data_IF_291586810274
#
_entry.id   IF_291586810274
#
_cell.length_a   1.000
_cell.length_b   1.000
_cell.length_c   1.000
_cell.angle_alpha   90.00
_cell.angle_beta   90.00
_cell.angle_gamma   90.00
#
_symmetry.space_group_name_H-M   'P 1'
#
loop_
_entity.id
_entity.type
_entity.pdbx_description
1 polymer ?
#
# COMPACT_ATOMS: atom_id res chain seq x y z
N UNK A 1 47.92 1.45 47.02
CA UNK A 1 48.88 0.73 46.74
C UNK A 1 48.96 0.72 45.10
N UNK A 2 49.14 2.24 44.56
CA UNK A 2 50.67 2.85 44.01
C UNK A 2 51.13 1.35 42.72
N UNK A 3 51.41 1.69 41.40
CA UNK A 3 52.07 2.60 41.11
C UNK A 3 51.60 2.77 39.74
N UNK A 4 51.87 3.84 38.67
CA UNK A 4 52.93 4.20 38.00
C UNK A 4 53.79 4.00 37.48
N UNK A 5 53.84 3.83 36.24
CA UNK A 5 55.12 4.58 35.41
C UNK A 5 55.43 4.64 33.97
N UNK A 6 54.96 5.44 32.87
CA UNK A 6 56.32 6.65 32.19
C UNK A 6 56.28 5.52 31.06
N UNK A 7 56.07 6.90 29.63
CA UNK A 7 56.20 8.11 29.23
C UNK A 7 57.84 7.48 28.26
N UNK A 8 57.75 7.74 26.84
CA UNK A 8 59.01 8.37 25.99
C UNK A 8 58.87 8.33 24.78
N UNK A 9 58.29 9.02 23.95
CA UNK A 9 59.00 9.90 23.07
C UNK A 9 59.95 9.35 22.07
N UNK A 10 59.45 9.52 20.52
CA UNK A 10 60.45 10.67 19.75
C UNK A 10 59.98 10.48 18.52
N UNK A 11 60.05 12.01 18.11
CA UNK A 11 60.00 12.26 16.56
C UNK A 11 61.80 12.49 16.21
N UNK A 12 62.19 13.16 15.12
CA UNK A 12 61.46 12.89 13.94
C UNK A 12 62.28 12.93 12.83
N UNK A 13 62.18 13.22 11.51
CA UNK A 13 62.99 13.99 10.30
C UNK A 13 62.46 14.16 9.23
N UNK A 14 62.22 14.82 8.25
CA UNK A 14 62.42 15.99 7.79
C UNK A 14 63.18 15.43 6.43
N UNK A 15 63.11 15.67 5.31
CA UNK A 15 63.23 16.60 4.29
C UNK A 15 63.33 16.19 2.90
N UNK A 16 62.89 16.66 2.22
CA UNK A 16 63.00 17.59 1.08
C UNK A 16 62.74 16.83 -0.11
N UNK A 17 61.88 17.45 -1.40
CA UNK A 17 62.22 18.80 -2.37
C UNK A 17 62.53 18.34 -3.44
N UNK A 18 62.06 18.38 -4.07
CA UNK A 18 62.39 18.81 -5.61
C UNK A 18 61.10 18.76 -6.68
N UNK A 19 60.92 20.24 -7.67
CA UNK A 19 60.23 20.74 -8.51
C UNK A 19 60.53 20.02 -10.18
N UNK A 20 59.33 19.70 -10.65
CA UNK A 20 60.04 20.10 -11.84
C UNK A 20 59.12 20.05 -12.72
N UNK A 21 58.69 21.13 -13.05
CA UNK A 21 57.57 22.35 -14.14
C UNK A 21 58.30 21.62 -15.66
N UNK A 22 57.50 20.90 -16.39
CA UNK A 22 57.71 21.48 -18.33
C UNK A 22 56.28 21.75 -18.72
N UNK A 23 56.27 23.17 -18.87
CA UNK A 23 55.06 23.75 -19.63
C UNK A 23 55.50 23.26 -21.00
N UNK A 24 54.41 22.85 -21.94
CA UNK A 24 54.15 22.57 -23.88
C UNK A 24 53.17 23.36 -24.31
N UNK A 25 53.08 24.32 -24.52
CA UNK A 25 51.83 24.72 -25.09
C UNK A 25 51.82 24.00 -27.02
N UNK A 26 51.01 24.14 -27.07
CA UNK A 26 50.21 23.69 -28.53
C UNK A 26 48.98 24.16 -29.20
N UNK A 27 48.71 25.66 -29.43
CA UNK A 27 48.00 26.53 -30.28
C UNK A 27 46.74 25.42 -30.89
N UNK A 28 46.13 26.54 -30.78
CA UNK A 28 44.51 26.19 -31.42
C UNK A 28 44.83 26.42 -32.89
N UNK A 29 44.02 25.71 -33.71
CA UNK A 29 43.12 25.98 -34.63
C UNK A 29 42.06 25.43 -35.27
N UNK A 30 40.92 26.48 -35.20
CA UNK A 30 39.71 26.50 -35.67
C UNK A 30 39.32 26.18 -37.18
N UNK A 31 38.16 25.25 -37.31
CA UNK A 31 37.60 25.56 -38.69
C UNK A 31 36.17 25.22 -37.87
N UNK A 32 35.62 26.13 -38.29
CA UNK A 32 34.00 26.61 -38.59
C UNK A 32 33.40 25.01 -39.53
N UNK A 33 32.47 24.44 -38.85
CA UNK A 33 31.49 23.64 -39.45
C UNK A 33 29.85 23.94 -38.69
N UNK A 34 29.27 24.19 -39.43
CA UNK A 34 27.66 24.10 -39.45
C UNK A 34 27.34 23.47 -38.62
N UNK A 35 26.91 23.57 -37.23
CA UNK A 35 25.57 22.70 -36.40
C UNK A 35 24.59 22.06 -36.92
N UNK A 36 24.58 21.42 -38.33
CA UNK A 36 23.32 20.51 -38.41
C UNK A 36 22.90 19.67 -36.95
N UNK A 37 22.05 20.15 -36.37
CA UNK A 37 21.20 19.29 -35.80
C UNK A 37 20.76 18.38 -36.00
N UNK A 38 21.65 16.97 -35.67
CA UNK A 38 21.12 15.80 -35.77
C UNK A 38 20.28 15.44 -34.52
N UNK A 39 19.06 15.54 -34.10
CA UNK A 39 18.41 14.59 -33.02
C UNK A 39 18.88 13.18 -32.96
N UNK A 40 19.43 12.96 -32.54
CA UNK A 40 20.27 11.77 -32.06
C UNK A 40 18.77 10.99 -31.33
N UNK A 41 18.50 10.22 -31.96
CA UNK A 41 17.47 9.32 -31.53
C UNK A 41 18.18 8.56 -30.61
N UNK A 42 18.12 8.49 -29.11
CA UNK A 42 18.61 8.05 -28.02
C UNK A 42 18.13 6.80 -28.20
N UNK A 43 18.93 5.28 -28.74
CA UNK A 43 18.77 3.80 -28.76
C UNK A 43 19.66 3.46 -27.85
N UNK A 44 18.88 4.00 -26.56
CA UNK A 44 19.47 3.39 -25.04
C UNK A 44 18.40 3.20 -24.73
N UNK A 45 17.62 1.50 -24.03
CA UNK A 45 16.78 1.30 -23.66
C UNK A 45 16.51 2.02 -22.13
N UNK A 46 14.90 1.86 -21.88
CA UNK A 46 15.22 2.23 -20.09
C UNK A 46 16.00 1.61 -19.42
N UNK A 47 16.98 2.21 -18.46
CA UNK A 47 17.78 1.56 -17.47
C UNK A 47 17.66 2.50 -16.29
N UNK A 48 18.10 1.77 -15.27
CA UNK A 48 18.22 2.24 -13.84
C UNK A 48 17.08 1.98 -12.58
N UNK A 49 17.44 2.20 -11.61
CA UNK A 49 16.65 1.57 -10.55
C UNK A 49 15.01 2.99 -10.14
N UNK A 50 14.65 2.16 -9.89
CA UNK A 50 13.10 2.26 -9.11
C UNK A 50 12.83 1.90 -7.92
N UNK A 51 12.34 3.04 -7.26
CA UNK A 51 12.82 3.07 -5.69
C UNK A 51 11.05 3.04 -5.42
N UNK A 52 10.59 2.24 -4.58
CA UNK A 52 8.84 2.25 -4.23
C UNK A 52 8.48 2.03 -2.64
N UNK A 53 7.51 2.25 -2.13
CA UNK A 53 7.61 2.11 -0.62
C UNK A 53 5.96 2.36 -0.05
N UNK A 54 5.45 1.65 1.11
CA UNK A 54 3.88 2.12 1.34
C UNK A 54 3.27 1.37 1.56
N UNK A 55 1.89 1.24 0.70
CA UNK A 55 0.41 0.63 1.17
C UNK A 55 0.78 -1.18 1.05
N UNK A 56 0.42 -1.71 1.63
CA UNK A 56 0.10 -2.99 1.79
C UNK A 56 -0.58 -3.65 1.13
N UNK A 57 -1.61 -2.80 0.83
CA UNK A 57 -2.84 -3.29 0.10
C UNK A 57 -2.17 -3.19 -1.79
N UNK A 58 -1.19 -2.82 -2.07
CA UNK A 58 -0.70 -2.62 -3.34
C UNK A 58 0.55 -3.41 -3.54
N UNK A 59 1.23 -3.64 -2.41
CA UNK A 59 2.49 -4.18 -2.68
C UNK A 59 2.73 -5.35 -3.45
N UNK A 60 1.58 -6.52 -3.29
CA UNK A 60 2.05 -7.73 -4.16
C UNK A 60 1.59 -7.13 -5.66
N UNK A 61 0.93 -6.23 -6.33
CA UNK A 61 0.47 -6.13 -7.41
C UNK A 61 1.80 -5.05 -7.78
N UNK A 62 2.07 -4.30 -7.12
CA UNK A 62 3.78 -3.46 -7.64
C UNK A 62 4.67 -4.31 -7.54
N UNK A 63 4.84 -5.65 -6.94
CA UNK A 63 5.71 -6.28 -7.37
C UNK A 63 5.35 -7.42 -8.46
N UNK A 64 4.25 -7.63 -9.01
CA UNK A 64 3.55 -8.24 -9.86
C UNK A 64 4.38 -7.49 -11.29
N UNK A 65 3.96 -5.79 -11.31
CA UNK A 65 4.47 -4.81 -12.37
C UNK A 65 6.07 -4.72 -12.47
N UNK A 66 6.84 -4.72 -11.27
CA UNK A 66 8.02 -4.72 -11.39
C UNK A 66 8.90 -5.51 -12.33
N UNK A 67 8.27 -6.87 -11.76
CA UNK A 67 8.84 -8.24 -12.16
C UNK A 67 8.77 -7.96 -13.85
N UNK A 68 7.14 -7.79 -14.36
CA UNK A 68 6.61 -8.00 -15.79
C UNK A 68 7.69 -6.31 -16.23
N UNK A 69 7.65 -5.22 -15.92
CA UNK A 69 8.73 -4.51 -16.49
C UNK A 69 9.76 -4.53 -16.77
N UNK A 70 10.50 -5.19 -15.78
CA UNK A 70 11.74 -5.77 -15.71
C UNK A 70 12.22 -7.03 -16.89
N UNK A 71 11.49 -7.96 -16.90
CA UNK A 71 10.99 -8.71 -18.05
C UNK A 71 11.02 -8.14 -19.62
N UNK A 72 10.54 -6.49 -19.59
CA UNK A 72 10.53 -5.77 -20.71
C UNK A 72 11.36 -4.89 -20.96
N UNK A 73 12.22 -4.53 -20.27
CA UNK A 73 13.25 -3.62 -19.77
C UNK A 73 14.35 -4.07 -18.66
N UNK A 74 15.31 -4.93 -19.58
CA UNK A 74 16.52 -5.69 -18.29
C UNK A 74 17.11 -5.23 -17.59
N UNK A 75 17.72 -3.96 -17.99
CA UNK A 75 18.26 -3.05 -17.58
C UNK A 75 17.77 -1.81 -16.60
N UNK A 76 16.56 -2.10 -15.96
CA UNK A 76 15.46 -1.75 -14.88
C UNK A 76 15.84 -2.75 -13.63
N UNK A 77 15.74 -1.92 -12.54
CA UNK A 77 15.82 -2.64 -11.16
C UNK A 77 14.48 -2.15 -10.40
N UNK A 78 13.90 -2.70 -9.50
CA UNK A 78 12.85 -2.27 -8.50
C UNK A 78 13.76 -2.21 -6.93
N UNK A 79 13.19 -1.52 -6.15
CA UNK A 79 13.42 -1.63 -4.38
C UNK A 79 12.30 -1.46 -4.29
N UNK A 80 11.29 -2.42 -3.88
CA UNK A 80 9.68 -2.15 -3.47
C UNK A 80 9.80 -2.96 -1.80
N UNK A 81 9.44 -1.85 -1.12
CA UNK A 81 8.75 -2.33 0.30
C UNK A 81 7.89 -1.79 0.85
N UNK A 82 6.68 -2.11 1.74
CA UNK A 82 5.39 -2.37 2.07
C UNK A 82 6.14 -1.25 3.84
N UNK A 83 4.78 -0.50 4.34
CA UNK A 83 4.95 -0.01 5.67
C UNK A 83 4.21 0.75 5.71
N UNK A 84 2.20 0.73 5.22
CA UNK A 84 1.82 1.18 4.90
C UNK A 84 1.90 2.68 3.81
N UNK A 85 0.53 3.20 3.90
CA UNK A 85 -0.01 4.18 2.79
C UNK A 85 1.16 5.66 3.36
N UNK A 86 0.57 5.79 4.76
CA UNK A 86 1.43 7.16 5.85
C UNK A 86 2.99 7.13 5.23
N UNK A 87 3.50 5.94 5.23
CA UNK A 87 5.17 5.50 5.11
C UNK A 87 5.39 6.33 3.35
N UNK A 88 4.15 5.97 2.65
CA UNK A 88 4.29 5.56 1.21
C UNK A 88 4.29 7.40 1.17
N UNK A 89 3.51 7.94 1.52
CA UNK A 89 3.32 9.33 0.97
C UNK A 89 4.30 10.21 1.46
N UNK A 90 4.68 9.92 2.93
CA UNK A 90 5.80 10.50 2.97
C UNK A 90 7.29 10.38 2.57
N UNK A 91 7.17 9.43 2.60
CA UNK A 91 8.77 9.19 1.44
C UNK A 91 8.52 9.65 0.78
N UNK A 92 7.40 9.47 -0.23
CA UNK A 92 7.71 10.17 -1.59
C UNK A 92 7.64 11.65 -1.26
N UNK A 93 6.47 12.27 -0.77
CA UNK A 93 7.12 13.95 -0.46
C UNK A 93 8.45 14.29 -0.17
N UNK A 94 9.33 13.41 0.56
CA UNK A 94 10.57 13.48 0.82
C UNK A 94 11.47 13.32 0.04
N UNK A 95 11.00 12.98 -0.95
CA UNK A 95 12.10 12.40 -2.13
C UNK A 95 12.98 11.34 -1.70
N UNK A 96 12.60 10.55 -0.68
CA UNK A 96 13.35 8.79 -0.17
C UNK A 96 12.88 8.00 -1.25
N UNK A 97 12.25 8.34 -1.71
CA UNK A 97 11.94 6.97 -2.92
C UNK A 97 10.69 7.45 -4.06
N UNK A 98 10.84 6.80 -5.46
CA UNK A 98 9.82 7.72 -6.40
C UNK A 98 9.20 7.55 -6.63
N UNK A 99 8.54 6.45 -5.91
CA UNK A 99 6.73 6.22 -5.81
C UNK A 99 6.62 5.79 -4.73
N UNK A 100 5.49 6.47 -3.88
CA UNK A 100 4.50 5.88 -2.81
C UNK A 100 3.61 5.31 -3.59
N UNK A 101 3.30 4.60 -2.71
CA UNK A 101 2.31 3.56 -2.60
C UNK A 101 1.04 3.92 -1.53
N UNK A 102 -0.25 4.47 -1.88
CA UNK A 102 -0.75 5.21 -1.30
C UNK A 102 -2.68 4.34 -1.71
N UNK A 103 -3.20 3.91 -0.41
CA UNK A 103 -4.53 2.95 -0.39
C UNK A 103 -5.51 3.48 0.32
N UNK A 104 -5.40 5.14 0.24
CA UNK A 104 -6.56 5.97 0.71
C UNK A 104 -6.42 7.22 0.25
N UNK A 105 -7.09 8.23 0.67
CA UNK A 105 -7.66 9.63 -0.16
C UNK A 105 -6.48 10.38 0.00
N UNK A 106 -5.81 10.70 -0.81
CA UNK A 106 -4.80 11.83 -0.94
C UNK A 106 -5.30 13.21 -0.40
N UNK A 107 -4.76 14.02 0.70
CA UNK A 107 -5.63 14.42 1.52
C UNK A 107 -5.12 16.29 0.55
N UNK A 108 -5.58 17.41 0.75
CA UNK A 108 -5.29 18.49 0.15
C UNK A 108 -3.97 19.38 1.15
N UNK A 109 -3.73 19.14 2.10
CA UNK A 109 -2.37 19.19 2.58
C UNK A 109 -1.19 18.34 2.21
N UNK A 110 -1.81 17.14 1.61
CA UNK A 110 -0.39 16.28 0.90
C UNK A 110 -0.22 16.87 -0.37
N UNK A 111 -1.35 17.58 -1.44
CA UNK A 111 -1.57 17.85 -2.78
C UNK A 111 -0.42 19.51 -2.17
N UNK A 112 -0.90 20.43 -1.42
CA UNK A 112 -0.01 21.51 -0.95
C UNK A 112 1.53 20.96 -1.01
N UNK A 113 2.00 19.98 -0.42
CA UNK A 113 3.18 19.78 -0.32
C UNK A 113 3.79 19.01 -1.62
N UNK A 114 3.01 19.31 -2.63
CA UNK A 114 3.72 18.61 -4.16
C UNK A 114 3.16 17.32 -4.51
N UNK A 115 2.25 16.64 -3.44
CA UNK A 115 1.89 15.36 -3.89
C UNK A 115 1.21 15.49 -5.37
N UNK A 116 1.91 14.54 -6.16
CA UNK A 116 0.99 14.27 -7.67
C UNK A 116 0.59 12.82 -7.71
N UNK A 117 -0.75 12.54 -8.20
CA UNK A 117 -0.84 11.06 -7.87
C UNK A 117 -1.56 10.74 -8.89
N UNK A 118 -1.50 9.31 -9.47
CA UNK A 118 -2.62 8.34 -10.47
C UNK A 118 -3.41 7.28 -9.91
N UNK A 119 -4.54 7.09 -9.83
CA UNK A 119 -5.25 5.69 -9.18
C UNK A 119 -4.91 4.62 -10.55
N UNK A 120 -4.40 3.73 -10.14
CA UNK A 120 -3.88 2.46 -10.75
C UNK A 120 -5.00 1.09 -10.89
N UNK A 121 -5.75 1.84 -9.45
CA UNK A 121 -6.73 -0.04 -9.41
C UNK A 121 -7.49 0.51 -8.53
N UNK A 122 -8.56 -0.46 -7.91
CA UNK A 122 -8.78 -0.31 -6.67
C UNK A 122 -9.64 -1.71 -5.62
N UNK A 123 -9.08 -1.50 -4.09
CA UNK A 123 -9.42 -2.64 -3.29
C UNK A 123 -10.03 -2.14 -2.73
N UNK A 124 -10.67 -3.12 -1.69
CA UNK A 124 -11.37 -2.64 -0.80
C UNK A 124 -11.25 -3.61 0.58
N UNK A 125 -11.71 -2.88 1.94
CA UNK A 125 -10.82 -3.50 3.33
C UNK A 125 -12.18 -4.30 3.55
N UNK A 126 -11.94 -5.73 4.18
CA UNK A 126 -13.25 -6.76 4.90
C UNK A 126 -13.06 -6.83 6.31
N UNK A 127 -13.93 -6.98 6.93
CA UNK A 127 -14.42 -7.51 8.43
C UNK A 127 -13.75 -8.87 8.51
N UNK A 128 -13.12 -8.80 9.26
CA UNK A 128 -12.53 -10.46 9.36
C UNK A 128 -12.86 -10.86 10.67
N UNK A 129 -13.06 -12.44 11.20
CA UNK A 129 -13.29 -12.96 12.37
C UNK A 129 -12.10 -14.17 12.36
N UNK A 130 -12.17 -14.77 13.78
CA UNK A 130 -11.44 -16.44 13.38
C UNK A 130 -12.87 -17.19 12.39
N UNK A 131 -12.22 -18.42 12.30
CA UNK A 131 -13.24 -19.11 11.39
C UNK A 131 -13.29 -20.11 12.37
N UNK A 132 -13.15 -20.21 13.67
CA UNK A 132 -13.79 -20.94 14.61
C UNK A 132 -14.52 -19.65 15.74
N UNK A 133 -14.94 -18.38 15.35
CA UNK A 133 -15.82 -17.94 15.94
C UNK A 133 -17.24 -18.57 17.08
N UNK A 134 -17.63 -18.35 18.18
CA UNK A 134 -18.23 -18.94 18.70
C UNK A 134 -20.06 -18.26 18.09
N UNK A 135 -19.89 -17.97 17.71
CA UNK A 135 -21.25 -17.03 16.02
C UNK A 135 -21.07 -16.71 15.77
N UNK A 136 -20.43 -17.55 14.84
CA UNK A 136 -19.89 -17.31 12.88
C UNK A 136 -21.28 -17.92 12.67
N UNK A 137 -22.16 -18.81 12.55
CA UNK A 137 -23.54 -18.61 11.17
C UNK A 137 -24.29 -17.93 11.91
N UNK A 138 -24.45 -17.08 13.14
CA UNK A 138 -25.40 -15.51 13.43
C UNK A 138 -24.56 -14.68 12.48
N UNK A 139 -23.35 -14.32 12.67
CA UNK A 139 -22.51 -13.63 11.69
C UNK A 139 -23.27 -13.54 10.31
N UNK A 140 -22.33 -14.76 10.17
CA UNK A 140 -22.83 -14.74 8.53
C UNK A 140 -24.13 -14.95 7.86
N UNK A 141 -25.42 -15.25 8.71
CA UNK A 141 -27.04 -15.42 8.43
C UNK A 141 -27.31 -13.46 8.49
N UNK A 142 -26.43 -13.12 9.34
CA UNK A 142 -27.44 -11.52 9.81
C UNK A 142 -26.95 -10.41 8.64
N UNK A 143 -25.46 -10.78 8.84
CA UNK A 143 -24.64 -9.64 8.68
C UNK A 143 -24.06 -9.09 9.81
N UNK A 144 -23.26 -8.05 9.52
CA UNK A 144 -22.90 -6.76 11.06
C UNK A 144 -23.10 -5.45 10.45
N UNK A 145 -24.48 -4.92 10.87
CA UNK A 145 -24.58 -2.84 10.78
C UNK A 145 -23.25 -2.65 10.94
N UNK A 146 -23.02 -1.34 9.76
CA UNK A 146 -21.90 -0.45 10.71
C UNK A 146 -22.30 0.15 11.07
N UNK A 147 -23.45 0.35 12.18
CA UNK A 147 -23.67 0.74 13.72
C UNK A 147 -22.81 0.04 14.37
N UNK A 148 -23.18 -1.23 14.18
CA UNK A 148 -22.34 -2.27 15.22
C UNK A 148 -21.30 -2.20 14.96
N UNK A 149 -20.88 -1.96 14.06
CA UNK A 149 -19.07 -2.15 14.18
C UNK A 149 -18.88 -0.59 14.71
N UNK A 150 -19.58 0.42 14.71
CA UNK A 150 -18.90 1.36 15.12
C UNK A 150 -19.15 1.23 16.50
N UNK A 151 -19.86 0.52 17.16
CA UNK A 151 -20.00 0.23 18.81
C UNK A 151 -18.97 -0.85 19.16
N UNK A 152 -18.02 -1.42 18.11
CA UNK A 152 -17.28 -2.83 18.73
C UNK A 152 -15.91 -1.39 18.52
N UNK A 153 -15.62 -0.62 17.48
CA UNK A 153 -14.37 -0.35 17.13
C UNK A 153 -14.02 1.81 17.19
N UNK A 154 -15.27 2.25 17.59
CA UNK A 154 -15.34 3.29 17.80
C UNK A 154 -15.48 3.55 19.27
N UNK A 155 -16.96 3.29 19.60
CA UNK A 155 -17.13 3.90 20.94
C UNK A 155 -16.80 2.64 22.20
N UNK A 156 -17.04 1.31 21.50
CA UNK A 156 -16.76 0.39 22.93
C UNK A 156 -17.57 -0.09 23.76
N UNK A 157 -19.02 0.43 23.05
CA UNK A 157 -20.27 -0.07 23.56
C UNK A 157 -19.99 -1.50 23.77
N UNK A 158 -20.06 -2.00 22.61
CA UNK A 158 -20.22 -3.45 21.79
C UNK A 158 -18.90 -3.88 22.50
N UNK A 159 -19.14 -5.41 23.23
CA UNK A 159 -17.86 -5.90 24.24
C UNK A 159 -18.18 -7.36 23.98
N UNK A 160 -19.40 -7.94 23.64
CA UNK A 160 -19.39 -9.53 23.79
C UNK A 160 -19.84 -9.72 21.86
N UNK A 161 -19.81 -11.09 22.06
CA UNK A 161 -19.88 -11.46 20.70
C UNK A 161 -21.35 -11.47 20.91
N UNK A 162 -22.44 -12.16 21.66
CA UNK A 162 -23.65 -11.91 21.90
C UNK A 162 -24.51 -10.90 21.86
N UNK A 163 -23.83 -9.68 22.05
CA UNK A 163 -24.50 -8.24 21.98
C UNK A 163 -24.24 -8.20 20.21
N UNK A 164 -23.29 -8.10 19.40
CA UNK A 164 -23.48 -8.21 18.40
C UNK A 164 -24.37 -9.00 17.28
N UNK A 165 -24.73 -9.98 17.65
CA UNK A 165 -26.00 -11.09 16.99
C UNK A 165 -26.85 -11.38 18.19
N UNK A 166 -27.72 -10.56 18.75
CA UNK A 166 -28.57 -10.49 19.75
C UNK A 166 -28.85 -11.33 20.63
N UNK A 167 -27.68 -12.34 21.40
CA UNK A 167 -27.82 -13.53 21.91
C UNK A 167 -27.21 -13.37 23.39
N UNK A 168 -27.83 -12.51 24.66
CA UNK A 168 -27.25 -12.15 25.58
C UNK A 168 -27.04 -12.94 26.50
N UNK A 169 -27.12 -14.19 26.62
CA UNK A 169 -26.94 -15.54 27.18
C UNK A 169 -25.27 -15.70 26.59
N UNK A 170 -24.33 -15.24 25.41
CA UNK A 170 -23.29 -15.69 24.48
C UNK A 170 -22.07 -14.37 25.21
N UNK A 171 -21.50 -14.68 26.14
CA UNK A 171 -20.52 -13.30 27.25
C UNK A 171 -19.62 -13.80 26.63
N UNK A 172 -19.15 -14.42 25.78
CA UNK A 172 -17.57 -14.30 25.19
C UNK A 172 -17.52 -12.83 24.86
N UNK A 173 -16.27 -12.48 25.17
CA UNK A 173 -16.22 -10.78 24.60
C UNK A 173 -15.13 -10.83 23.75
N UNK A 174 -15.32 -9.43 22.93
CA UNK A 174 -14.76 -9.06 21.70
C UNK A 174 -13.40 -8.92 21.65
N UNK A 175 -12.69 -9.51 21.11
CA UNK A 175 -10.84 -9.29 20.98
C UNK A 175 -10.91 -8.57 20.13
N UNK A 176 -10.43 -7.09 19.94
CA UNK A 176 -10.72 -6.17 18.61
C UNK A 176 -9.34 -5.93 17.88
N UNK A 177 -8.76 -6.46 16.78
CA UNK A 177 -7.53 -5.91 17.03
C UNK A 177 -7.72 -4.58 15.99
N UNK A 178 -7.02 -3.77 15.77
CA UNK A 178 -6.48 -2.38 15.07
C UNK A 178 -4.84 -2.36 14.65
N UNK A 179 -4.94 -1.08 13.97
CA UNK A 179 -3.24 -1.58 12.80
C UNK A 179 -2.82 -0.54 14.16
N UNK A 180 -1.26 -0.92 14.44
CA UNK A 180 -0.24 0.36 14.32
C UNK A 180 0.45 1.26 13.59
N UNK A 181 0.15 0.99 12.56
CA UNK A 181 0.87 1.38 11.07
C UNK A 181 0.12 2.48 10.67
N UNK A 182 0.39 3.98 10.63
CA UNK A 182 -0.57 4.75 9.14
C UNK A 182 -0.48 4.19 8.15
N UNK A 183 -2.02 3.13 7.86
CA UNK A 183 -2.44 2.84 7.17
C UNK A 183 -3.47 3.31 6.18
N UNK A 184 -3.85 3.19 4.96
CA UNK A 184 -5.35 3.01 3.93
C UNK A 184 -5.77 1.97 4.71
N UNK A 185 -5.69 0.89 4.84
CA UNK A 185 -6.84 0.09 5.68
C UNK A 185 -7.78 0.29 6.45
N UNK A 186 -6.44 1.14 8.01
CA UNK A 186 -7.49 1.42 9.06
C UNK A 186 -7.81 2.89 8.99
N UNK A 187 -7.24 3.96 8.17
CA UNK A 187 -7.64 5.03 7.53
C UNK A 187 -8.81 4.73 6.77
N UNK A 188 -9.52 3.97 5.66
CA UNK A 188 -10.50 3.33 4.55
C UNK A 188 -11.74 3.06 5.77
N UNK A 189 -11.51 1.96 6.93
CA UNK A 189 -12.20 1.48 7.80
C UNK A 189 -13.45 2.55 8.05
N UNK A 190 -11.80 3.91 9.14
CA UNK A 190 -12.30 4.27 10.52
C UNK A 190 -13.85 5.34 9.96
N UNK A 191 -12.61 5.67 8.47
CA UNK A 191 -13.80 6.94 7.46
C UNK A 191 -15.02 5.97 7.20
N UNK A 192 -15.21 4.91 7.23
CA UNK A 192 -16.49 3.81 6.98
C UNK A 192 -17.47 3.82 8.27
N UNK A 193 -16.98 3.76 9.15
CA UNK A 193 -17.06 4.04 10.99
C UNK A 193 -17.58 5.58 10.88
N UNK A 194 -17.09 6.63 9.94
CA UNK A 194 -17.39 8.04 10.83
C UNK A 194 -16.50 8.75 11.21
N UNK A 195 -15.12 8.19 11.24
CA UNK A 195 -14.17 8.50 12.29
C UNK A 195 -12.69 8.54 11.24
N UNK A 196 -11.44 8.69 11.99
CA UNK A 196 -10.26 8.84 11.75
C UNK A 196 -9.62 7.61 12.40
N UNK A 197 -8.41 7.31 11.77
CA UNK A 197 -7.47 5.30 12.34
C UNK A 197 -7.37 6.04 13.52
N UNK A 198 -6.88 7.49 13.91
CA UNK A 198 -6.90 7.42 15.22
C UNK A 198 -8.25 7.10 16.42
N UNK A 199 -9.03 7.40 16.12
CA UNK A 199 -10.33 7.06 16.91
C UNK A 199 -10.63 4.80 17.23
N UNK A 200 -9.97 4.45 16.01
CA UNK A 200 -10.18 3.13 16.18
C UNK A 200 -9.75 2.34 17.07
N UNK A 201 -10.42 1.49 18.12
CA UNK A 201 -10.21 0.92 19.45
C UNK A 201 -9.94 -0.56 19.63
N UNK A 202 -8.90 -0.64 20.09
CA UNK A 202 -8.15 -2.23 19.89
C UNK A 202 -6.48 -2.30 20.32
N UNK A 203 -6.19 -3.58 19.97
CA UNK A 203 -5.37 -4.42 20.24
C UNK A 203 -4.25 -3.79 18.94
N UNK A 204 -3.24 -2.65 18.89
CA UNK A 204 -2.52 -2.35 17.73
C UNK A 204 -1.62 -3.49 17.26
N UNK A 205 -1.53 -3.70 15.90
CA UNK A 205 -0.91 -4.62 15.34
C UNK A 205 -0.28 -4.31 13.82
N UNK A 206 1.13 -4.48 13.99
CA UNK A 206 1.58 -4.07 12.28
C UNK A 206 1.64 -4.83 11.27
N UNK A 207 0.96 -4.14 10.26
CA UNK A 207 1.03 -4.39 8.94
C UNK A 207 -0.34 -5.22 8.59
N UNK A 208 -0.90 -5.68 7.48
CA UNK A 208 -2.09 -6.50 7.58
C UNK A 208 -1.75 -7.67 7.99
N UNK A 209 -0.69 -8.47 7.29
CA UNK A 209 0.24 -9.80 7.66
C UNK A 209 -0.40 -10.14 8.95
N UNK A 210 0.34 -9.18 9.89
CA UNK A 210 0.50 -9.33 11.28
C UNK A 210 -1.07 -9.13 11.90
N UNK A 211 -1.76 -8.65 11.14
CA UNK A 211 -3.72 -8.30 11.86
C UNK A 211 -4.51 -9.62 11.16
N UNK A 212 -3.72 -10.07 10.40
CA UNK A 212 -4.45 -11.34 9.70
C UNK A 212 -4.35 -12.26 11.03
N UNK A 213 -2.82 -12.57 10.87
CA UNK A 213 -2.33 -13.70 11.86
C UNK A 213 -2.88 -13.28 13.20
N UNK A 214 -3.08 -11.84 13.88
CA UNK A 214 -3.69 -11.74 14.85
C UNK A 214 -5.57 -12.39 15.33
N UNK A 215 -5.84 -12.22 13.83
CA UNK A 215 -7.18 -12.83 14.27
C UNK A 215 -7.22 -14.49 13.97
N UNK A 216 -6.22 -15.03 13.26
CA UNK A 216 -6.33 -16.08 13.14
C UNK A 216 -6.15 -17.41 14.11
N UNK A 217 -4.98 -16.43 15.21
CA UNK A 217 -4.59 -17.26 16.32
C UNK A 217 -5.66 -16.97 17.71
N UNK A 218 -6.47 -15.85 17.53
CA UNK A 218 -7.65 -15.71 18.47
C UNK A 218 -9.14 -16.14 17.60
N UNK A 219 -9.83 -17.03 18.74
CA UNK A 219 -11.43 -17.52 18.28
C UNK A 219 -12.08 -16.24 18.56
N UNK A 220 -11.94 -15.18 19.50
CA UNK A 220 -12.65 -14.47 19.91
C UNK A 220 -12.27 -12.82 19.14
N UNK A 221 -11.49 -13.11 18.23
CA UNK A 221 -10.87 -11.99 16.98
C UNK A 221 -11.55 -11.40 16.52
N UNK A 222 -11.56 -10.06 16.11
CA UNK A 222 -12.00 -9.30 15.21
C UNK A 222 -11.05 -8.54 14.49
N UNK A 223 -10.89 -8.21 13.24
CA UNK A 223 -10.03 -7.18 12.43
C UNK A 223 -10.84 -6.73 11.08
N UNK A 224 -9.53 -6.14 10.44
CA UNK A 224 -10.35 -6.03 9.02
C UNK A 224 -8.92 -6.21 8.20
N UNK A 225 -9.09 -6.36 6.68
CA UNK A 225 -8.05 -7.27 6.08
C UNK A 225 -8.66 -6.16 5.08
N UNK A 226 -7.29 -5.75 3.66
CA UNK A 226 -6.93 -5.46 2.31
C UNK A 226 -7.78 -6.77 1.79
N UNK A 227 -8.28 -6.97 0.67
CA UNK A 227 -9.26 -8.22 -0.21
C UNK A 227 -7.99 -9.45 -0.25
N UNK A 228 -6.61 -8.97 -0.97
CA UNK A 228 -5.76 -9.26 -1.06
C UNK A 228 -4.95 -10.24 0.28
N UNK A 229 -5.46 -10.11 1.32
CA UNK A 229 -5.29 -10.52 2.56
C UNK A 229 -6.09 -11.35 3.41
N UNK A 230 -7.22 -10.54 3.44
CA UNK A 230 -8.55 -11.63 3.71
C UNK A 230 -8.85 -12.94 2.65
N UNK A 231 -8.95 -12.80 1.73
CA UNK A 231 -8.30 -14.18 0.31
C UNK A 231 -7.60 -14.86 0.04
N UNK A 232 -7.11 -16.05 0.19
CA UNK A 232 -6.44 -16.32 -0.60
C UNK A 232 -5.90 -16.64 -2.37
N UNK A 233 -4.92 -16.29 -2.63
CA UNK A 233 -4.69 -15.69 -4.07
C UNK A 233 -4.47 -16.61 -4.75
N UNK A 234 -4.48 -18.45 -4.36
CA UNK A 234 -3.87 -19.68 -5.04
C UNK A 234 -5.75 -20.43 -5.17
N UNK A 235 -5.88 -20.16 -4.01
CA UNK A 235 -7.63 -21.06 -3.82
C UNK A 235 -9.23 -20.06 -4.23
N UNK A 236 -8.65 -18.89 -3.82
CA UNK A 236 -9.51 -17.59 -4.03
C UNK A 236 -10.97 -17.43 -2.05
N UNK A 237 -10.37 -18.09 -1.81
CA UNK A 237 -11.49 -18.47 -0.44
C UNK A 237 -10.99 -17.76 0.36
N UNK A 238 -11.38 -17.31 1.62
CA UNK A 238 -11.07 -16.90 2.69
C UNK A 238 -9.66 -17.30 3.18
N UNK A 239 -8.79 -16.45 3.53
CA UNK A 239 -7.76 -17.43 3.99
C UNK A 239 -7.74 -18.46 5.50
N UNK A 240 -7.19 -19.53 5.46
CA UNK A 240 -7.28 -20.58 6.06
C UNK A 240 -7.14 -20.17 7.56
N UNK A 241 -8.45 -20.32 8.58
CA UNK A 241 -8.60 -19.63 9.93
C UNK A 241 -9.26 -18.55 10.13
N UNK A 242 -9.39 -17.85 9.00
CA UNK A 242 -10.35 -16.66 8.95
C UNK A 242 -11.95 -16.67 7.70
N UNK A 243 -12.40 -15.94 8.52
CA UNK A 243 -13.82 -15.50 7.94
C UNK A 243 -13.67 -14.29 7.44
N UNK A 244 -14.67 -13.82 6.24
CA UNK A 244 -15.19 -12.78 5.83
C UNK A 244 -17.07 -12.24 6.56
N UNK A 245 -16.54 -11.36 7.29
CA UNK A 245 -18.15 -11.32 7.64
C UNK A 245 -18.83 -9.96 6.95
N UNK A 246 -20.17 -10.75 6.66
CA UNK A 246 -21.11 -9.71 5.70
C UNK A 246 -21.05 -8.99 6.54
N UNK A 247 -21.16 -7.32 5.78
CA UNK A 247 -21.80 -6.23 5.99
C UNK A 247 -23.43 -6.07 5.71
N UNK A 248 -24.16 -6.21 6.53
CA UNK A 248 -25.49 -5.70 6.64
C UNK A 248 -25.56 -4.35 6.54
N UNK A 249 -25.70 -4.07 4.85
CA UNK A 249 -25.49 -2.70 4.39
C UNK A 249 -26.96 -2.10 4.51
N UNK A 250 -28.12 -2.72 4.20
CA UNK A 250 -29.51 -2.47 4.81
C UNK A 250 -29.78 -2.00 6.03
N UNK A 251 -29.34 -2.63 6.74
CA UNK A 251 -29.59 -2.57 8.48
C UNK A 251 -30.79 -3.55 8.60
N UNK A 252 -31.20 -4.33 8.32
CA UNK A 252 -32.34 -5.21 7.81
C UNK A 252 -32.16 -6.66 9.24
N UNK A 253 -30.90 -6.72 9.39
CA UNK A 253 -30.54 -7.73 10.60
C UNK A 253 -30.20 -9.24 9.41
N UNK A 254 -29.88 -8.87 8.26
CA UNK A 254 -29.94 -10.08 7.54
C UNK A 254 -29.16 -9.69 6.13
N UNK A 255 -27.89 -10.86 5.86
CA UNK A 255 -27.07 -10.27 4.98
C UNK A 255 -27.99 -11.02 3.60
N UNK A 256 -27.78 -9.86 2.65
CA UNK A 256 -28.63 -10.75 1.54
C UNK A 256 -27.27 -11.26 0.40
N UNK A 257 -27.60 -11.77 -0.67
CA UNK A 257 -27.36 -12.39 -1.19
C UNK A 257 -25.75 -11.86 -1.49
N UNK A 258 -25.76 -10.48 -2.20
CA UNK A 258 -24.92 -9.46 -2.49
C UNK A 258 -23.94 -9.28 -1.44
N UNK A 259 -24.08 -9.25 -0.05
CA UNK A 259 -23.26 -8.95 1.03
C UNK A 259 -22.10 -9.95 1.09
N UNK A 260 -22.72 -11.19 0.76
CA UNK A 260 -22.00 -12.34 1.24
C UNK A 260 -20.36 -12.57 0.51
N UNK A 261 -19.53 -12.68 0.94
CA UNK A 261 -18.56 -12.83 -0.26
C UNK A 261 -17.27 -14.13 0.17
N UNK A 262 -17.99 -15.41 0.12
CA UNK A 262 -17.04 -16.54 0.28
C UNK A 262 -16.19 -16.78 -0.89
N UNK A 263 -15.76 -15.92 -1.66
CA UNK A 263 -14.91 -16.22 -2.86
C UNK A 263 -14.45 -14.59 -3.16
N UNK A 264 -12.83 -14.59 -3.54
CA UNK A 264 -12.12 -13.59 -3.55
C UNK A 264 -13.11 -13.11 -5.09
N UNK A 265 -13.56 -13.23 -5.72
CA UNK A 265 -14.22 -13.08 -7.53
C UNK A 265 -15.41 -12.82 -6.94
N UNK A 266 -16.28 -13.03 -5.90
CA UNK A 266 -17.46 -12.20 -5.47
C UNK A 266 -17.26 -11.14 -4.80
N UNK A 267 -16.07 -11.14 -4.26
CA UNK A 267 -15.88 -9.68 -3.45
C UNK A 267 -15.48 -8.51 -4.09
N UNK A 268 -14.18 -8.99 -5.42
CA UNK A 268 -13.87 -8.57 -6.25
C UNK A 268 -15.03 -8.11 -7.39
N UNK A 269 -15.62 -8.49 -7.23
CA UNK A 269 -17.05 -8.39 -8.16
C UNK A 269 -18.34 -7.11 -7.65
N UNK A 270 -18.36 -7.35 -6.17
CA UNK A 270 -19.53 -6.77 -5.53
C UNK A 270 -18.49 -5.27 -5.31
N UNK A 271 -17.36 -5.29 -5.13
CA UNK A 271 -16.70 -4.14 -5.49
C UNK A 271 -16.52 -3.25 -6.72
N UNK A 272 -16.30 -4.20 -7.62
CA UNK A 272 -16.56 -3.32 -9.48
C UNK A 272 -17.86 -3.16 -9.26
N UNK A 273 -19.22 -3.98 -9.35
CA UNK A 273 -20.57 -3.14 -9.21
C UNK A 273 -21.12 -2.44 -8.27
N UNK A 274 -20.25 -1.61 -6.95
CA UNK A 274 -20.66 -0.61 -6.37
C UNK A 274 -21.40 -1.22 -5.31
N UNK A 275 -21.78 -2.61 -5.01
CA UNK A 275 -22.76 -3.58 -4.47
C UNK A 275 -21.75 -3.45 -2.60
N UNK A 276 -20.54 -3.58 -2.75
CA UNK A 276 -19.62 -3.15 -1.48
C UNK A 276 -19.82 -1.64 -1.38
N UNK A 277 -19.71 -1.33 0.00
CA UNK A 277 -19.41 0.47 0.71
C UNK A 277 -18.08 0.84 0.13
N UNK A 278 -18.45 2.53 -0.43
CA UNK A 278 -17.39 2.62 -1.06
C UNK A 278 -17.67 3.77 0.35
N UNK A 279 -16.43 4.48 1.24
CA UNK A 279 -15.67 3.32 2.04
C UNK A 279 -16.63 2.65 2.53
N UNK A 280 -15.65 1.21 2.76
CA UNK A 280 -14.76 0.64 2.70
C UNK A 280 -13.88 0.24 1.15
N UNK A 281 -14.86 0.58 0.22
CA UNK A 281 -13.75 0.22 -1.15
C UNK A 281 -12.88 1.53 -1.27
N UNK A 282 -11.86 1.44 -2.07
CA UNK A 282 -11.01 3.19 -2.31
C UNK A 282 -10.79 2.55 -3.54
N UNK A 283 -10.30 3.66 -3.99
CA UNK A 283 -9.43 3.49 -5.54
C UNK A 283 -7.64 3.42 -4.51
N UNK A 284 -6.40 2.73 -5.37
CA UNK A 284 -5.14 2.13 -4.56
C UNK A 284 -4.59 3.49 -5.98
N UNK A 285 -3.48 4.47 -5.64
CA UNK A 285 -2.88 5.45 -6.07
C UNK A 285 -1.64 4.86 -5.81
N UNK A 286 -0.83 5.92 -7.09
CA UNK A 286 0.86 5.90 -6.59
C UNK A 286 0.82 7.33 -6.69
N UNK A 287 1.96 8.01 -5.99
CA UNK A 287 2.41 8.95 -5.35
C UNK A 287 3.50 9.29 -6.35
N UNK A 288 3.81 10.53 -6.55
CA UNK A 288 5.20 11.05 -6.57
C UNK A 288 5.75 12.63 -6.08
N UNK A 289 6.91 13.02 -5.87
CA UNK A 289 6.85 14.54 -5.44
C UNK A 289 6.81 15.41 -7.01
N UNK A 290 5.79 16.07 -7.22
CA UNK A 290 5.68 16.55 -8.43
C UNK A 290 5.35 15.61 -9.61
N UNK A 291 5.03 16.16 -11.00
CA UNK A 291 5.10 15.63 -12.41
C UNK A 291 6.37 14.88 -12.28
N UNK A 292 5.94 13.26 -12.44
CA UNK A 292 6.59 12.18 -13.19
C UNK A 292 7.52 12.44 -14.22
N UNK A 293 8.94 12.28 -14.33
CA UNK A 293 9.64 12.33 -15.63
C UNK A 293 10.26 11.15 -15.91
N UNK A 294 10.98 11.09 -16.79
CA UNK A 294 11.46 9.74 -17.24
C UNK A 294 11.53 8.34 -17.06
N UNK A 295 12.01 7.65 -16.63
CA UNK A 295 11.89 6.28 -16.02
C UNK A 295 10.77 6.01 -15.16
N UNK A 296 10.43 6.69 -14.62
CA UNK A 296 9.03 6.83 -13.53
C UNK A 296 7.99 6.89 -14.47
N UNK A 297 7.90 8.04 -14.97
CA UNK A 297 6.90 8.56 -15.94
C UNK A 297 6.43 6.65 -17.48
N UNK A 298 7.54 6.72 -17.51
CA UNK A 298 7.52 5.51 -18.38
C UNK A 298 6.89 4.32 -17.51
N UNK A 299 7.23 3.83 -16.33
CA UNK A 299 6.39 2.78 -15.74
C UNK A 299 5.39 3.43 -15.36
N UNK A 300 4.78 4.57 -15.11
CA UNK A 300 3.19 4.14 -14.58
C UNK A 300 2.77 4.90 -15.67
N UNK A 301 2.80 5.48 -16.61
CA UNK A 301 2.21 5.38 -17.94
C UNK A 301 2.05 3.95 -18.53
N UNK A 302 3.20 2.71 -18.14
CA UNK A 302 3.18 1.06 -18.79
C UNK A 302 1.41 0.94 -17.79
N UNK A 303 2.18 1.29 -16.49
CA UNK A 303 0.94 0.55 -15.34
C UNK A 303 -0.21 0.77 -15.98
N UNK A 304 -0.76 2.20 -16.71
CA UNK A 304 -1.64 2.49 -16.78
C UNK A 304 -2.70 2.09 -17.76
N UNK A 305 -1.33 1.26 -19.11
CA UNK A 305 -1.85 1.15 -20.29
C UNK A 305 -1.81 -0.81 -20.16
N UNK A 306 -0.62 -0.96 -20.40
CA UNK A 306 -0.07 -2.75 -20.53
C UNK A 306 0.02 -3.26 -19.64
N UNK A 307 0.10 -2.69 -18.29
CA UNK A 307 0.57 -3.09 -17.05
C UNK A 307 -1.22 -3.72 -16.33
N UNK A 308 -2.22 -3.13 -17.23
CA UNK A 308 -3.53 -3.50 -16.45
C UNK A 308 -4.01 -4.71 -16.68
N UNK A 309 -3.72 -5.24 -17.68
CA UNK A 309 -3.93 -6.91 -17.89
C UNK A 309 -3.35 -7.83 -16.92
N UNK A 310 -2.41 -7.46 -15.76
CA UNK A 310 -2.35 -8.21 -14.55
C UNK A 310 -3.34 -7.89 -13.62
N UNK A 311 -4.18 -6.95 -13.21
CA UNK A 311 -4.78 -6.17 -12.13
C UNK A 311 -5.85 -7.53 -11.64
N UNK A 312 -6.88 -8.28 -12.37
CA UNK A 312 -7.67 -8.96 -12.24
C UNK A 312 -6.97 -10.55 -11.76
N UNK A 313 -5.92 -10.59 -12.96
CA UNK A 313 -5.02 -11.96 -12.58
C UNK A 313 -4.71 -11.81 -11.11
N UNK A 314 -3.96 -10.85 -10.00
CA UNK A 314 -3.27 -10.54 -9.36
C UNK A 314 -5.03 -10.07 -8.69
N UNK A 315 -5.89 -10.61 -8.39
CA UNK A 315 -6.72 -10.22 -8.15
C UNK A 315 -7.36 -8.89 -6.76
N UNK A 316 -7.26 -7.85 -7.84
CA UNK A 316 -7.49 -6.27 -7.62
C UNK A 316 -9.06 -6.06 -9.07
N UNK A 317 -9.62 -5.16 -8.36
CA UNK A 317 -10.44 -4.49 -9.25
C UNK A 317 -9.98 -3.17 -10.69
N UNK A 318 -10.27 -3.99 -11.69
CA UNK A 318 -9.56 -2.85 -12.88
C UNK A 318 -10.38 -1.70 -12.49
N UNK A 319 -10.06 -0.16 -12.85
CA UNK A 319 -10.46 0.72 -12.96
C UNK A 319 -11.16 0.82 -14.60
N UNK A 320 -12.38 1.82 -14.80
CA UNK A 320 -13.04 1.69 -15.80
C UNK A 320 -12.28 2.04 -16.67
N UNK A 321 -12.20 2.03 -18.11
CA UNK A 321 -11.53 2.58 -19.22
C UNK A 321 -11.64 4.67 -19.13
N UNK A 322 -12.52 4.98 -18.95
CA UNK A 322 -12.55 6.22 -18.80
C UNK A 322 -11.82 6.65 -17.67
N UNK A 323 -11.77 6.08 -16.36
CA UNK A 323 -11.14 6.97 -15.36
C UNK A 323 -9.66 6.35 -15.66
N UNK A 324 -9.16 5.34 -16.47
CA UNK A 324 -7.71 5.01 -16.84
C UNK A 324 -6.73 5.81 -17.68
N UNK A 325 -8.16 6.39 -18.32
CA UNK A 325 -7.81 7.68 -19.35
C UNK A 325 -7.74 8.74 -18.92
N UNK A 326 -8.00 9.08 -18.13
CA UNK A 326 -8.15 10.28 -17.31
C UNK A 326 -6.88 10.43 -16.43
N UNK A 327 -6.53 9.34 -16.00
CA UNK A 327 -5.57 9.10 -14.96
C UNK A 327 -4.01 9.00 -16.09
N UNK A 328 -4.18 8.36 -17.38
CA UNK A 328 -2.99 8.60 -18.28
C UNK A 328 -2.93 10.01 -18.87
N UNK A 329 -3.89 10.87 -18.59
CA UNK A 329 -3.96 12.39 -19.18
C UNK A 329 -3.25 13.17 -18.05
N UNK A 330 -2.84 12.23 -16.92
CA UNK A 330 -2.20 13.25 -15.79
C UNK A 330 -1.13 13.46 -16.17
N UNK A 331 -0.47 12.66 -16.52
CA UNK A 331 1.15 12.46 -16.68
C UNK A 331 1.63 13.23 -18.06
N UNK A 332 0.76 13.61 -19.09
CA UNK A 332 0.66 14.43 -19.88
C UNK A 332 1.25 16.11 -19.64
#
# INVERSE_FOLDING_TARGET
>A
MQMQTRIKNALPTLLTLTLLTLAMLTTIVGCGGSASGSIASAEGGLQGTITVSGAWALYPLMVRWGEEFQRLHPDVRFDISAGGAGKGMADALANAVDIGMVSREIYAQEVTKGAFWVAVTKDAVFPTVNEENPVWEDLYRKGVSQETFVGIYVTGEIKTWGQVVGRPEVIDPIHVFTRSDSCGAAATWAQYLGGAQEDLLGIAVYGDPGLLDAVIQDPLGIGFNNLNYAFDMETGMPVAGARVVPIDISGNGQAETEEIYDTKEQAVNGVAMGQYPSPPARDLNLVTHGQPSGLVKAFISWILVDGQEFVDEAGYVTLSKVKLDEELRKLD
#
